data_IF_362186160059
#
_entry.id   IF_362186160059
#
_cell.length_a   1.000
_cell.length_b   1.000
_cell.length_c   1.000
_cell.angle_alpha   90.00
_cell.angle_beta   90.00
_cell.angle_gamma   90.00
#
_symmetry.space_group_name_H-M   'P 1'
#
loop_
_entity.id
_entity.type
_entity.pdbx_description
1 polymer ?
#
# COMPACT_ATOMS: atom_id res chain seq x y z
N UNK A 1 21.04 -17.70 -6.05
CA UNK A 1 22.06 -17.27 -4.05
C UNK A 1 22.42 -18.21 -3.85
N UNK A 2 23.71 -18.10 -3.37
CA UNK A 2 24.73 -18.90 -2.34
C UNK A 2 23.51 -18.47 -1.35
N UNK A 3 22.66 -19.50 -0.67
CA UNK A 3 22.54 -19.46 1.06
C UNK A 3 23.78 -20.20 2.10
N UNK A 4 24.38 -18.67 2.20
CA UNK A 4 25.55 -18.99 3.46
C UNK A 4 24.85 -19.33 4.67
N UNK A 5 24.81 -20.65 5.21
CA UNK A 5 24.51 -21.55 5.98
C UNK A 5 25.08 -20.72 7.47
N UNK A 6 25.10 -19.73 7.15
CA UNK A 6 25.50 -18.66 8.58
C UNK A 6 24.71 -18.95 9.73
N UNK A 7 24.18 -20.33 10.35
CA UNK A 7 24.16 -20.24 11.69
C UNK A 7 24.58 -19.50 12.45
N UNK A 8 24.51 -18.68 13.36
CA UNK A 8 25.18 -17.92 14.27
C UNK A 8 24.77 -18.81 15.95
N UNK A 9 25.29 -18.73 16.66
CA UNK A 9 25.43 -19.71 18.28
C UNK A 9 24.37 -18.89 18.45
N UNK A 10 23.30 -19.03 19.89
CA UNK A 10 22.35 -18.11 20.66
C UNK A 10 23.07 -17.82 21.48
N UNK A 11 24.25 -17.94 21.59
CA UNK A 11 24.74 -17.70 23.15
C UNK A 11 25.73 -16.26 22.67
N UNK A 12 26.15 -17.19 21.40
CA UNK A 12 27.16 -15.42 20.72
C UNK A 12 26.15 -14.67 20.85
N UNK A 13 25.48 -14.74 19.75
CA UNK A 13 23.90 -13.85 19.60
C UNK A 13 23.66 -12.63 20.89
N UNK A 14 23.35 -13.45 22.18
CA UNK A 14 23.16 -12.65 22.93
C UNK A 14 24.25 -12.44 23.82
N UNK A 15 25.09 -12.60 23.77
CA UNK A 15 26.02 -11.82 24.51
C UNK A 15 26.80 -10.83 23.60
N UNK A 16 26.73 -10.81 22.40
CA UNK A 16 26.70 -9.79 21.28
C UNK A 16 26.19 -8.39 21.61
N UNK A 17 24.58 -8.97 21.84
CA UNK A 17 23.66 -7.26 22.13
C UNK A 17 23.83 -7.01 23.74
N UNK A 18 24.34 -7.58 24.43
CA UNK A 18 24.72 -7.12 26.06
C UNK A 18 25.99 -5.66 25.67
N UNK A 19 26.53 -5.89 24.70
CA UNK A 19 27.24 -4.35 23.67
C UNK A 19 26.47 -3.74 23.30
N UNK A 20 25.35 -3.31 22.89
CA UNK A 20 24.49 -2.59 22.51
C UNK A 20 23.60 -1.87 23.19
N UNK A 21 23.43 -1.51 24.42
CA UNK A 21 22.16 -1.35 25.68
C UNK A 21 21.85 -0.21 24.58
N UNK A 22 21.84 1.06 23.85
CA UNK A 22 21.42 1.69 22.97
C UNK A 22 20.82 1.70 21.54
N UNK A 23 21.19 0.50 21.28
CA UNK A 23 20.46 -0.04 19.99
C UNK A 23 18.96 0.33 20.28
N UNK A 24 18.59 0.88 19.02
CA UNK A 24 16.86 1.28 18.77
C UNK A 24 16.45 1.02 17.25
N UNK A 25 16.70 0.13 16.43
CA UNK A 25 16.43 -0.44 15.47
C UNK A 25 17.29 -1.57 15.43
N UNK A 26 16.78 -2.66 14.37
CA UNK A 26 17.56 -4.20 14.54
C UNK A 26 16.70 -5.20 13.12
N UNK A 27 17.73 -5.58 12.16
CA UNK A 27 16.50 -6.62 11.46
C UNK A 27 16.83 -8.05 12.53
N UNK A 28 15.38 -9.10 12.85
CA UNK A 28 15.04 -9.78 13.76
C UNK A 28 16.20 -11.02 12.94
N UNK A 29 17.40 -11.73 13.04
CA UNK A 29 18.07 -13.04 12.81
C UNK A 29 17.45 -14.17 12.43
N UNK A 30 17.70 -14.59 11.56
CA UNK A 30 17.06 -16.02 11.98
C UNK A 30 17.68 -17.12 12.92
N UNK A 31 17.28 -17.86 13.39
CA UNK A 31 17.77 -18.77 14.60
C UNK A 31 17.38 -19.74 14.41
N UNK A 32 17.98 -20.88 14.01
CA UNK A 32 17.12 -22.60 13.88
C UNK A 32 17.82 -23.19 15.04
N UNK A 33 16.43 -23.44 15.73
CA UNK A 33 16.04 -24.52 16.92
C UNK A 33 14.98 -25.28 16.84
N UNK A 34 14.55 -26.24 17.39
CA UNK A 34 13.66 -27.21 17.06
C UNK A 34 12.55 -26.67 18.57
N UNK A 35 13.17 -26.23 19.42
CA UNK A 35 12.74 -25.78 20.94
C UNK A 35 12.01 -24.75 20.28
N UNK A 36 10.41 -24.55 19.99
CA UNK A 36 9.83 -22.85 20.62
C UNK A 36 10.18 -22.31 21.73
N UNK A 37 10.21 -22.56 22.94
CA UNK A 37 10.74 -21.74 23.91
C UNK A 37 11.55 -21.54 23.69
N UNK A 38 13.06 -22.05 22.89
CA UNK A 38 14.08 -20.87 22.84
C UNK A 38 14.17 -19.87 21.65
N UNK A 39 13.04 -19.65 20.78
CA UNK A 39 12.58 -18.72 20.08
C UNK A 39 12.68 -17.32 21.17
N UNK A 40 11.43 -17.34 22.18
CA UNK A 40 11.31 -16.57 22.74
C UNK A 40 11.94 -16.16 23.89
N UNK A 41 13.59 -17.30 24.51
CA UNK A 41 14.31 -17.24 25.46
C UNK A 41 15.30 -15.80 24.90
N UNK A 42 15.63 -16.30 23.58
CA UNK A 42 16.54 -15.41 22.86
C UNK A 42 16.21 -14.42 22.51
N UNK A 43 14.51 -14.06 21.93
CA UNK A 43 13.40 -12.75 22.16
C UNK A 43 14.16 -11.71 23.34
N UNK A 44 13.74 -12.66 24.84
CA UNK A 44 13.72 -11.63 26.12
C UNK A 44 15.24 -11.83 26.14
N UNK A 45 15.89 -11.93 25.87
CA UNK A 45 17.55 -12.13 26.18
C UNK A 45 18.21 -10.77 25.36
N UNK A 46 17.87 -10.30 24.08
CA UNK A 46 17.97 -9.62 23.44
C UNK A 46 17.34 -8.13 24.02
N UNK A 47 15.74 -8.22 23.97
CA UNK A 47 15.11 -7.27 24.52
C UNK A 47 15.50 -6.47 25.71
N UNK A 48 15.76 -7.29 26.58
CA UNK A 48 16.64 -7.00 27.80
C UNK A 48 17.96 -6.06 27.80
N UNK A 49 18.82 -6.93 26.75
CA UNK A 49 19.50 -6.40 26.67
C UNK A 49 19.72 -4.64 25.73
N UNK A 50 18.97 -4.79 24.97
CA UNK A 50 18.53 -3.40 24.43
C UNK A 50 17.56 -2.81 24.59
N UNK A 51 17.02 -2.33 25.90
CA UNK A 51 16.06 -1.56 26.45
C UNK A 51 15.19 0.02 24.97
N UNK A 52 15.92 0.46 24.52
CA UNK A 52 15.76 1.43 23.65
C UNK A 52 15.29 0.69 21.89
N UNK A 53 15.42 -0.30 22.38
CA UNK A 53 14.78 -0.87 20.89
C UNK A 53 13.10 -0.63 20.94
N UNK A 54 12.98 -0.02 19.03
CA UNK A 54 12.04 0.70 18.85
C UNK A 54 11.09 0.04 17.20
N UNK A 55 12.58 -0.29 16.63
CA UNK A 55 12.36 -0.92 15.00
C UNK A 55 12.83 -2.51 14.99
N UNK A 56 11.81 -3.01 14.19
CA UNK A 56 11.99 -4.21 14.64
C UNK A 56 12.18 -4.57 13.03
N UNK A 57 12.85 -5.42 12.27
CA UNK A 57 12.79 -5.79 10.43
C UNK A 57 12.95 -7.14 10.52
N UNK A 58 12.08 -7.93 9.83
CA UNK A 58 12.12 -9.54 9.15
C UNK A 58 12.16 -9.29 7.43
N UNK A 59 13.58 -9.38 6.91
CA UNK A 59 13.20 -9.49 5.90
C UNK A 59 13.68 -11.04 5.24
N UNK A 60 14.16 -12.31 6.48
CA UNK A 60 14.23 -13.43 5.75
C UNK A 60 13.46 -14.61 6.23
N UNK A 61 12.80 -15.25 5.41
CA UNK A 61 11.35 -15.87 6.00
C UNK A 61 11.62 -17.20 5.86
N UNK A 62 12.91 -17.45 4.81
CA UNK A 62 12.60 -18.90 4.55
C UNK A 62 13.27 -20.04 5.41
N UNK A 63 14.03 -19.29 6.50
CA UNK A 63 14.34 -20.42 7.70
C UNK A 63 13.11 -19.86 8.83
N UNK A 64 12.48 -19.10 8.90
CA UNK A 64 11.72 -18.91 10.24
C UNK A 64 10.44 -18.71 9.45
N UNK A 65 10.07 -19.93 8.68
CA UNK A 65 8.81 -20.09 8.33
C UNK A 65 7.35 -19.74 9.43
N UNK A 66 7.46 -19.79 10.00
CA UNK A 66 6.34 -19.74 10.99
C UNK A 66 6.37 -18.47 11.85
N UNK A 67 7.69 -17.99 11.46
CA UNK A 67 8.09 -16.26 11.82
C UNK A 67 7.61 -16.43 13.29
N UNK A 68 7.60 -17.29 14.23
CA UNK A 68 7.91 -17.39 15.92
C UNK A 68 9.05 -16.48 16.16
N UNK A 69 10.31 -16.14 16.34
CA UNK A 69 11.10 -14.93 16.43
C UNK A 69 10.60 -13.67 16.77
N UNK A 70 10.10 -13.30 15.06
CA UNK A 70 9.47 -12.37 15.16
C UNK A 70 8.42 -11.69 16.25
N UNK A 71 7.46 -12.41 16.36
CA UNK A 71 6.83 -12.59 17.08
C UNK A 71 6.71 -12.66 18.16
N UNK A 72 7.93 -13.43 19.11
CA UNK A 72 8.55 -13.68 20.21
C UNK A 72 9.11 -12.48 20.25
N UNK A 73 9.74 -11.54 19.61
CA UNK A 73 10.20 -10.41 20.04
C UNK A 73 9.09 -9.40 20.54
N UNK A 74 8.38 -9.34 19.36
CA UNK A 74 6.73 -8.27 19.87
C UNK A 74 6.24 -8.38 21.05
N UNK A 75 6.55 -9.78 21.37
CA UNK A 75 5.72 -10.50 22.79
C UNK A 75 6.84 -9.76 24.38
N UNK A 76 8.03 -9.74 23.83
CA UNK A 76 9.24 -9.84 24.43
C UNK A 76 9.30 -8.01 24.98
N UNK A 77 8.90 -7.52 24.24
CA UNK A 77 9.07 -5.97 23.66
C UNK A 77 7.97 -5.17 25.63
N UNK A 78 8.57 -4.35 25.60
CA UNK A 78 7.83 -3.59 26.76
C UNK A 78 6.97 -2.98 26.05
N UNK A 79 5.25 -3.04 26.83
CA UNK A 79 4.25 -2.48 25.95
C UNK A 79 4.05 -1.33 25.70
N UNK A 80 3.72 -0.63 24.36
CA UNK A 80 3.82 0.46 23.64
C UNK A 80 5.34 1.17 23.40
N UNK A 81 5.93 -0.04 23.35
CA UNK A 81 7.46 0.49 22.63
C UNK A 81 7.84 0.41 21.78
N UNK A 82 7.27 -0.37 20.58
CA UNK A 82 7.65 -0.67 19.52
C UNK A 82 6.88 0.32 18.29
N UNK A 83 7.62 0.92 17.73
CA UNK A 83 7.34 2.70 16.49
C UNK A 83 7.48 2.17 15.28
N UNK A 84 8.33 0.68 14.82
CA UNK A 84 8.08 0.90 13.84
C UNK A 84 8.63 -0.58 13.63
N UNK A 85 7.56 -1.61 12.58
CA UNK A 85 7.81 -2.97 12.07
C UNK A 85 7.90 -3.14 10.66
N UNK A 86 8.96 -4.00 10.02
CA UNK A 86 8.86 -4.18 8.45
C UNK A 86 9.05 -5.39 8.23
N UNK A 87 8.17 -6.05 7.87
CA UNK A 87 8.03 -7.52 7.05
C UNK A 87 8.27 -8.20 5.51
N UNK A 88 9.35 -8.25 5.17
CA UNK A 88 9.18 -8.66 3.52
C UNK A 88 8.93 -10.09 3.64
N UNK A 89 8.00 -10.66 2.62
CA UNK A 89 7.59 -11.92 2.24
C UNK A 89 6.50 -12.49 3.06
N UNK A 90 5.52 -11.34 3.87
CA UNK A 90 4.90 -11.98 5.44
C UNK A 90 3.95 -12.76 4.71
N UNK A 91 3.19 -13.80 5.00
CA UNK A 91 2.41 -14.71 5.08
C UNK A 91 1.08 -15.16 6.06
N UNK A 92 0.28 -14.54 6.04
CA UNK A 92 -0.57 -15.63 7.78
C UNK A 92 -1.16 -16.34 7.79
N UNK A 93 -0.20 -17.14 7.41
CA UNK A 93 -0.91 -19.06 7.21
C UNK A 93 -1.18 -19.65 8.87
N UNK A 94 -0.31 -19.02 9.86
CA UNK A 94 0.05 -19.39 10.94
C UNK A 94 -0.52 -18.60 11.69
N UNK A 95 -0.36 -17.25 12.11
CA UNK A 95 -0.83 -16.31 12.98
C UNK A 95 -1.04 -14.69 12.44
N UNK A 96 -2.21 -14.26 12.96
CA UNK A 96 -2.54 -12.87 12.17
C UNK A 96 -1.60 -11.76 13.22
N UNK A 97 -1.08 -10.63 12.57
CA UNK A 97 0.04 -9.69 12.90
C UNK A 97 -0.89 -9.49 13.69
N UNK A 98 -2.20 -8.94 13.94
CA UNK A 98 -3.08 -8.41 14.84
C UNK A 98 -2.72 -8.62 16.68
N UNK A 99 -2.55 -9.64 16.59
CA UNK A 99 -2.45 -10.23 17.77
C UNK A 99 -0.97 -9.82 18.50
N UNK A 100 -0.04 -9.74 17.77
CA UNK A 100 1.32 -9.35 18.19
C UNK A 100 1.32 -7.86 18.17
N UNK A 101 0.34 -7.18 17.77
CA UNK A 101 0.49 -6.05 17.57
C UNK A 101 0.29 -5.30 18.49
N UNK A 102 -1.68 -5.85 19.16
CA UNK A 102 -2.26 -5.58 20.10
C UNK A 102 -1.09 -4.62 21.50
N UNK A 103 -0.16 -5.16 21.59
CA UNK A 103 0.65 -4.68 22.94
C UNK A 103 1.18 -3.39 22.76
N UNK A 104 1.08 -3.04 21.43
CA UNK A 104 2.20 -1.51 20.82
C UNK A 104 1.42 -0.80 20.40
N UNK A 105 -0.46 -0.91 20.12
CA UNK A 105 -1.09 -0.18 19.71
C UNK A 105 -1.18 1.37 19.65
N UNK A 106 -0.61 1.52 20.85
CA UNK A 106 -0.48 3.42 21.15
C UNK A 106 0.80 3.67 20.60
N UNK A 107 1.51 2.93 20.57
CA UNK A 107 3.44 3.55 19.63
C UNK A 107 3.60 3.31 18.36
N UNK A 108 3.29 2.52 17.52
CA UNK A 108 3.45 1.64 16.24
C UNK A 108 3.15 3.44 15.39
N UNK A 109 4.04 3.70 14.83
CA UNK A 109 4.15 4.56 13.86
C UNK A 109 4.12 4.50 12.14
N UNK A 110 5.25 3.39 11.84
CA UNK A 110 5.24 2.67 10.84
C UNK A 110 4.93 0.93 10.88
N UNK A 111 3.89 0.82 9.55
CA UNK A 111 3.94 -0.49 9.55
C UNK A 111 4.14 -0.54 7.72
N UNK A 112 5.14 -1.63 7.80
CA UNK A 112 5.93 -2.03 6.34
C UNK A 112 5.75 -3.44 5.59
N UNK A 113 4.81 -3.53 5.08
CA UNK A 113 4.70 -5.13 4.43
C UNK A 113 4.95 -5.19 2.80
N UNK A 114 6.52 -5.85 2.82
CA UNK A 114 6.94 -5.84 1.66
C UNK A 114 6.57 -7.11 0.74
N UNK A 115 6.63 -7.20 -0.24
CA UNK A 115 6.45 -8.25 -1.17
C UNK A 115 4.95 -9.31 -0.34
N UNK A 116 4.78 -9.09 -0.02
CA UNK A 116 3.23 -10.13 1.10
C UNK A 116 2.93 -10.83 0.01
N UNK A 117 2.92 -12.35 0.95
CA UNK A 117 2.08 -13.17 0.30
C UNK A 117 0.72 -13.43 0.16
N UNK A 118 0.15 -12.98 1.45
CA UNK A 118 -0.71 -12.98 2.15
C UNK A 118 -0.85 -12.15 3.33
N UNK A 119 -1.77 -11.58 3.43
CA UNK A 119 -2.39 -10.54 5.22
C UNK A 119 -3.88 -10.72 4.54
N UNK A 120 -4.54 -10.84 6.06
CA UNK A 120 -6.16 -10.85 5.57
C UNK A 120 -6.46 -9.69 5.94
N UNK A 121 -7.64 -9.17 5.47
CA UNK A 121 -8.56 -7.96 5.36
C UNK A 121 -9.11 -7.77 6.48
N UNK A 122 -9.34 -8.68 7.44
CA UNK A 122 -9.39 -8.18 8.64
C UNK A 122 -8.24 -7.95 9.67
N UNK A 123 -6.69 -8.38 9.52
CA UNK A 123 -5.96 -7.76 10.07
C UNK A 123 -5.32 -6.33 9.54
N UNK A 124 -5.48 -5.81 8.19
CA UNK A 124 -5.18 -5.11 7.77
C UNK A 124 -6.29 -3.89 8.12
N UNK A 125 -7.81 -4.21 8.16
CA UNK A 125 -8.54 -3.42 8.78
C UNK A 125 -8.73 -2.70 10.49
N UNK A 126 -7.89 -4.24 11.25
CA UNK A 126 -7.50 -4.28 12.39
C UNK A 126 -6.60 -2.94 12.52
N UNK A 127 -5.38 -3.07 11.58
CA UNK A 127 -4.23 -2.22 12.39
C UNK A 127 -4.89 -0.23 11.85
N UNK A 128 -5.50 -0.39 10.50
CA UNK A 128 -5.49 0.80 10.16
C UNK A 128 -7.18 1.56 11.50
N UNK A 129 -7.58 0.57 12.48
CA UNK A 129 -8.72 1.18 12.77
C UNK A 129 -7.96 1.08 14.04
N UNK A 130 -6.94 0.83 14.66
CA UNK A 130 -6.62 0.15 16.18
C UNK A 130 -5.55 1.32 16.47
N UNK A 131 -4.26 1.14 15.46
CA UNK A 131 -2.66 2.42 15.28
C UNK A 131 -3.36 3.73 15.45
N UNK A 132 -3.87 4.79 16.04
CA UNK A 132 -3.98 6.13 16.25
C UNK A 132 -2.55 7.05 16.21
N UNK A 133 -1.56 6.14 16.07
CA UNK A 133 -0.09 6.70 15.98
C UNK A 133 0.24 6.58 14.68
N UNK A 134 -0.24 5.95 13.48
CA UNK A 134 0.51 5.56 12.54
C UNK A 134 0.37 6.34 11.08
N UNK A 135 1.58 6.70 11.01
CA UNK A 135 2.46 7.32 10.13
C UNK A 135 2.51 7.07 8.40
N UNK A 136 3.23 5.63 8.76
CA UNK A 136 3.41 5.38 7.68
C UNK A 136 2.43 3.02 7.72
N UNK A 137 1.88 3.07 6.51
CA UNK A 137 1.33 1.88 6.07
C UNK A 137 1.43 1.72 4.64
N UNK A 138 2.69 0.63 5.10
CA UNK A 138 2.82 0.21 3.00
C UNK A 138 2.36 -1.02 2.92
N UNK A 139 1.53 -1.44 2.33
CA UNK A 139 1.50 -3.60 1.82
C UNK A 139 1.67 -3.15 0.46
N UNK A 140 2.54 -4.40 0.21
CA UNK A 140 3.28 -4.42 -1.38
C UNK A 140 2.77 -6.02 -1.55
N UNK A 141 1.83 -6.71 -2.46
CA UNK A 141 1.88 -8.00 -2.82
C UNK A 141 3.19 -8.57 -3.01
N UNK A 142 3.69 -9.50 -2.82
CA UNK A 142 4.81 -10.38 -3.34
C UNK A 142 4.33 -10.52 -4.93
N UNK A 143 5.24 -10.24 -6.18
CA UNK A 143 5.51 -10.48 -7.32
C UNK A 143 5.34 -12.12 -7.69
N UNK A 144 4.43 -12.06 -7.98
CA UNK A 144 4.04 -13.53 -8.95
C UNK A 144 2.38 -14.06 -8.62
N UNK A 145 2.17 -15.24 -9.27
CA UNK A 145 1.04 -15.75 -9.65
C UNK A 145 -0.26 -15.92 -8.32
N UNK A 146 0.44 -15.92 -6.72
CA UNK A 146 -0.41 -16.65 -6.41
C UNK A 146 -0.20 -15.37 -5.16
N UNK A 147 -0.45 -14.28 -5.33
CA UNK A 147 0.05 -13.12 -4.16
C UNK A 147 -1.68 -12.91 -3.75
N UNK A 148 -1.98 -13.15 -2.92
CA UNK A 148 -3.92 -12.80 -2.15
C UNK A 148 -3.53 -12.11 -1.36
N UNK A 149 -2.82 -10.51 -1.21
CA UNK A 149 -3.06 -9.03 -0.40
C UNK A 149 -4.48 -8.64 -1.09
N UNK A 150 -5.88 -9.05 -1.08
CA UNK A 150 -6.73 -8.48 -1.97
C UNK A 150 -7.54 -7.69 -0.72
N UNK A 151 -7.52 -6.51 -0.74
CA UNK A 151 -8.46 -5.78 0.41
C UNK A 151 -9.89 -5.28 -0.45
N UNK A 152 -11.14 -5.79 0.02
CA UNK A 152 -12.18 -5.22 -0.39
C UNK A 152 -12.13 -3.81 -0.03
N UNK A 153 -13.03 -3.23 -0.84
CA UNK A 153 -13.36 -2.36 -0.12
C UNK A 153 -14.30 -1.53 0.62
N UNK A 154 -15.30 -2.44 0.97
CA UNK A 154 -16.42 -2.59 1.86
C UNK A 154 -15.71 -2.68 3.76
N UNK A 155 -14.69 -3.66 3.37
CA UNK A 155 -13.84 -3.70 4.59
C UNK A 155 -12.93 -2.67 5.27
N UNK A 156 -12.11 -1.92 4.27
CA UNK A 156 -11.70 -0.39 4.67
C UNK A 156 -12.66 0.62 4.92
N UNK A 157 -13.75 0.48 4.52
CA UNK A 157 -15.13 1.63 4.59
C UNK A 157 -15.99 1.59 6.12
N UNK A 158 -15.99 0.14 6.56
CA UNK A 158 -16.66 -0.34 7.58
C UNK A 158 -16.71 0.82 8.68
N UNK A 159 -15.23 1.29 8.66
CA UNK A 159 -15.07 2.06 10.23
C UNK A 159 -14.34 3.50 9.65
N UNK A 160 -13.92 4.31 10.29
CA UNK A 160 -13.00 4.97 10.36
C UNK A 160 -11.91 4.77 10.77
N UNK A 161 -10.60 5.35 10.04
CA UNK A 161 -9.48 4.65 10.56
C UNK A 161 -9.11 5.83 11.55
N UNK A 162 -8.49 5.29 12.64
CA UNK A 162 -7.91 5.70 13.61
C UNK A 162 -6.65 6.96 13.75
N UNK A 163 -5.67 6.57 12.84
CA UNK A 163 -5.02 7.84 12.39
C UNK A 163 -5.56 8.65 11.30
N UNK A 164 -5.36 9.50 11.55
CA UNK A 164 -5.33 11.20 10.74
C UNK A 164 -3.78 11.48 9.96
N UNK A 165 -3.36 10.85 10.82
CA UNK A 165 -1.42 11.17 10.67
C UNK A 165 -0.69 10.70 9.65
N UNK A 166 -0.98 9.82 8.82
CA UNK A 166 -0.61 8.98 7.67
C UNK A 166 0.21 10.71 6.89
N UNK A 167 1.32 9.95 6.13
CA UNK A 167 2.39 10.38 6.05
C UNK A 167 2.68 10.10 4.28
N UNK A 168 2.22 8.50 5.00
CA UNK A 168 2.61 7.78 3.87
C UNK A 168 1.93 6.68 3.34
N UNK A 169 0.84 6.65 2.62
CA UNK A 169 -0.25 5.39 2.51
C UNK A 169 -0.16 4.15 1.23
N UNK A 170 0.24 3.42 0.73
CA UNK A 170 -0.06 2.28 0.11
C UNK A 170 -0.56 1.13 0.13
N UNK A 171 -1.79 0.93 -0.33
CA UNK A 171 -2.86 0.29 -0.40
C UNK A 171 -2.58 -0.40 -2.09
N UNK A 172 -2.98 -1.84 -2.12
CA UNK A 172 -3.65 -2.46 -3.51
C UNK A 172 -5.08 -2.86 -2.71
N UNK A 173 -6.21 -2.41 -3.15
CA UNK A 173 -7.69 -2.84 -3.46
C UNK A 173 -7.82 -3.91 -4.08
N UNK A 174 -8.81 -4.15 -3.89
CA UNK A 174 -9.84 -5.34 -4.90
C UNK A 174 -11.32 -4.38 -4.91
N UNK A 175 -11.22 -4.52 -6.33
CA UNK A 175 -12.85 -3.56 -6.91
C UNK A 175 -13.49 -4.19 -7.13
N UNK A 176 -14.76 -4.91 -7.22
CA UNK A 176 -15.63 -5.65 -7.67
C UNK A 176 -16.20 -5.71 -9.26
N UNK A 177 -16.49 -6.41 -9.81
CA UNK A 177 -16.66 -6.72 -11.14
C UNK A 177 -17.53 -4.82 -11.53
N UNK A 178 -18.47 -4.71 -10.45
CA UNK A 178 -19.45 -3.20 -10.85
C UNK A 178 -19.05 -2.42 -10.46
N UNK A 179 -17.70 -2.05 -9.62
CA UNK A 179 -16.81 -0.70 -9.73
C UNK A 179 -15.75 -1.19 -10.38
N UNK A 180 -15.41 -1.71 -11.21
CA UNK A 180 -14.37 -2.15 -12.19
C UNK A 180 -14.87 -1.68 -13.13
N UNK A 181 -16.25 -1.89 -13.90
CA UNK A 181 -16.85 -1.69 -15.31
C UNK A 181 -18.16 -1.49 -14.72
N UNK A 182 -18.84 -0.28 -14.35
CA UNK A 182 -20.36 -0.26 -13.79
C UNK A 182 -20.82 0.02 -15.50
N UNK A 183 -22.28 -0.56 -15.13
CA UNK A 183 -23.09 -0.80 -16.64
C UNK A 183 -22.98 0.89 -17.36
N UNK A 184 -23.46 1.37 -18.17
CA UNK A 184 -23.73 2.74 -19.03
C UNK A 184 -24.84 2.94 -18.17
N UNK A 185 -25.76 2.05 -17.80
CA UNK A 185 -26.73 2.69 -17.00
C UNK A 185 -26.75 2.75 -15.45
N UNK A 186 -26.17 2.53 -15.17
CA UNK A 186 -25.41 2.83 -13.54
C UNK A 186 -24.44 3.77 -13.59
N UNK A 187 -23.96 4.64 -14.47
CA UNK A 187 -23.07 5.78 -14.96
C UNK A 187 -24.10 6.95 -14.39
N UNK A 188 -25.61 6.87 -14.43
CA UNK A 188 -26.72 8.23 -14.21
C UNK A 188 -26.71 8.18 -12.74
N UNK A 189 -26.87 9.50 -12.56
CA UNK A 189 -27.30 9.60 -10.91
C UNK A 189 -28.53 9.30 -11.11
N UNK A 190 -28.52 8.11 -10.25
CA UNK A 190 -29.93 7.83 -9.70
C UNK A 190 -30.04 7.76 -8.42
N UNK A 191 -31.29 8.22 -8.05
CA UNK A 191 -32.44 7.98 -6.62
C UNK A 191 -32.76 6.69 -6.09
N UNK A 192 -32.22 6.06 -5.45
CA UNK A 192 -30.92 6.27 -4.80
C UNK A 192 -29.82 5.90 -5.37
N UNK A 193 -28.38 6.21 -4.93
CA UNK A 193 -27.28 5.63 -5.69
C UNK A 193 -27.10 4.41 -5.55
N UNK A 194 -26.21 4.07 -6.94
CA UNK A 194 -26.05 2.88 -6.76
C UNK A 194 -24.88 1.97 -5.33
N UNK A 195 -25.01 1.42 -4.70
CA UNK A 195 -24.56 0.63 -3.25
C UNK A 195 -23.20 0.66 -3.39
N UNK A 196 -22.96 0.26 -4.97
CA UNK A 196 -20.99 0.73 -4.60
C UNK A 196 -20.42 2.12 -5.20
N UNK A 197 -21.08 2.65 -5.35
CA UNK A 197 -20.88 4.14 -5.24
C UNK A 197 -20.19 4.46 -3.71
N UNK A 198 -21.45 4.28 -3.14
CA UNK A 198 -20.93 4.54 -1.39
C UNK A 198 -20.14 3.93 -0.88
N UNK A 199 -19.54 2.62 -0.81
CA UNK A 199 -18.20 2.78 -0.40
C UNK A 199 -16.89 3.32 -1.13
N UNK A 200 -17.05 3.58 -2.45
CA UNK A 200 -15.95 4.52 -3.37
C UNK A 200 -15.58 5.71 -2.21
N UNK A 201 -17.21 6.26 -2.18
CA UNK A 201 -17.52 7.67 -1.66
C UNK A 201 -16.51 7.56 -0.52
N UNK A 202 -16.92 6.83 0.77
CA UNK A 202 -16.54 6.50 2.08
C UNK A 202 -15.13 6.12 1.99
N UNK A 203 -14.60 5.51 1.20
CA UNK A 203 -12.82 4.89 1.04
C UNK A 203 -12.26 6.63 0.69
N UNK A 204 -13.16 7.14 -0.37
CA UNK A 204 -12.00 8.27 -0.68
C UNK A 204 -12.31 9.62 0.17
N UNK A 205 -13.43 9.93 0.93
CA UNK A 205 -13.65 10.52 2.08
C UNK A 205 -12.33 10.40 3.30
N UNK A 206 -12.02 9.49 3.14
CA UNK A 206 -11.56 9.15 4.28
C UNK A 206 -9.62 9.26 4.07
N UNK A 207 -9.52 8.98 2.99
CA UNK A 207 -8.53 9.66 1.81
C UNK A 207 -7.97 11.34 2.06
N UNK A 208 -8.94 11.76 1.62
CA UNK A 208 -9.35 12.96 1.51
C UNK A 208 -9.27 13.77 2.93
N UNK A 209 -9.68 12.90 4.14
CA UNK A 209 -8.74 13.56 5.31
C UNK A 209 -7.31 13.13 6.11
N UNK A 210 -6.94 13.11 4.91
CA UNK A 210 -5.20 12.82 5.63
C UNK A 210 -4.68 14.20 5.32
N UNK A 211 -4.43 15.10 5.60
CA UNK A 211 -4.24 16.33 5.66
C UNK A 211 -2.98 16.17 5.36
N UNK A 212 -1.85 15.53 6.42
CA UNK A 212 -0.60 15.29 6.21
C UNK A 212 0.02 14.66 5.31
N UNK A 213 -0.84 14.01 4.35
CA UNK A 213 -0.88 12.77 3.27
C UNK A 213 0.72 13.33 2.36
N UNK A 214 1.90 12.73 2.67
CA UNK A 214 2.58 13.33 1.10
C UNK A 214 2.68 12.05 0.50
N UNK A 215 3.10 11.00 0.60
CA UNK A 215 2.88 9.72 -0.54
C UNK A 215 1.46 9.12 -0.41
N UNK A 216 1.01 8.99 -1.57
CA UNK A 216 -0.34 8.05 -1.72
C UNK A 216 0.03 6.93 -3.16
N UNK A 217 0.03 5.55 -2.58
CA UNK A 217 0.28 4.71 -4.06
C UNK A 217 -0.93 3.88 -3.57
N UNK A 218 -1.95 4.07 -4.81
CA UNK A 218 -3.36 3.09 -4.50
C UNK A 218 -3.46 2.21 -5.82
N UNK A 219 -3.02 0.86 -5.51
CA UNK A 219 -3.12 -0.24 -6.93
C UNK A 219 -4.15 -0.89 -6.78
N UNK A 220 -4.93 -1.06 -7.81
CA UNK A 220 -6.42 -2.24 -7.84
C UNK A 220 -5.15 -3.48 -7.97
N UNK A 221 -6.30 -4.31 -7.20
CA UNK A 221 -5.80 -5.92 -7.03
C UNK A 221 -6.66 -6.54 -8.73
N UNK A 222 -5.47 -7.22 -9.54
CA UNK A 222 -5.64 -7.61 -10.60
C UNK A 222 -5.42 -9.57 -10.10
N UNK A 223 -6.19 -10.22 -10.81
CA UNK A 223 -6.10 -11.41 -10.91
C UNK A 223 -4.88 -11.82 -11.82
N UNK A 224 -4.21 -12.48 -11.14
CA UNK A 224 -2.63 -12.95 -11.46
C UNK A 224 -3.02 -13.72 -12.99
N UNK A 225 -3.90 -14.31 -13.48
CA UNK A 225 -4.74 -14.86 -14.33
C UNK A 225 -5.45 -14.33 -15.46
N UNK A 226 -5.46 -12.78 -15.26
CA UNK A 226 -6.79 -12.49 -16.03
C UNK A 226 -5.43 -11.94 -17.09
N UNK A 227 -5.83 -12.00 -18.21
CA UNK A 227 -5.85 -11.69 -19.73
C UNK A 227 -5.83 -10.28 -20.61
N UNK A 228 -5.32 -9.71 -20.82
CA UNK A 228 -5.92 -8.54 -21.72
C UNK A 228 -6.52 -9.25 -23.33
N UNK A 229 -7.12 -8.41 -24.04
CA UNK A 229 -7.72 -8.62 -25.34
C UNK A 229 -6.27 -8.68 -25.87
N UNK A 230 -5.31 -8.65 -25.82
CA UNK A 230 -3.82 -8.74 -26.69
C UNK A 230 -3.35 -10.08 -26.03
N UNK A 231 -3.76 -10.85 -24.99
CA UNK A 231 -3.57 -12.14 -24.48
C UNK A 231 -2.25 -12.05 -23.58
N UNK A 232 -2.16 -10.59 -23.32
CA UNK A 232 -0.81 -10.47 -21.86
C UNK A 232 -1.56 -10.13 -20.66
N UNK A 233 -0.65 -10.55 -19.54
CA UNK A 233 -1.14 -10.71 -18.42
C UNK A 233 -1.34 -9.39 -17.82
N UNK A 234 -2.47 -8.66 -17.27
CA UNK A 234 -2.82 -7.53 -17.10
C UNK A 234 -2.17 -7.12 -15.69
N UNK A 235 -1.86 -6.45 -15.58
CA UNK A 235 -0.95 -5.58 -14.08
C UNK A 235 -2.07 -4.27 -13.70
N UNK A 236 -1.48 -4.04 -12.34
CA UNK A 236 -2.24 -2.62 -11.79
C UNK A 236 -2.41 -1.64 -12.90
N UNK A 237 -1.38 -1.20 -13.46
CA UNK A 237 -1.13 -0.02 -14.36
C UNK A 237 -1.99 -0.72 -16.07
N UNK A 238 -3.01 -1.52 -16.12
CA UNK A 238 -3.66 -1.97 -16.92
C UNK A 238 -5.09 -1.08 -16.41
N UNK A 239 -5.14 -1.18 -15.01
CA UNK A 239 -6.52 -0.53 -14.52
C UNK A 239 -6.52 0.59 -13.83
N UNK A 240 -7.98 1.21 -13.62
CA UNK A 240 -8.05 2.52 -12.96
C UNK A 240 -9.02 2.21 -11.86
N UNK A 241 -8.51 3.38 -10.85
CA UNK A 241 -9.61 3.50 -9.46
C UNK A 241 -10.82 4.68 -9.73
N UNK A 242 -12.11 3.94 -10.10
CA UNK A 242 -13.14 4.42 -10.73
C UNK A 242 -13.46 5.57 -10.06
N UNK A 243 -13.50 6.69 -11.17
CA UNK A 243 -13.85 8.08 -10.53
C UNK A 243 -13.21 8.94 -9.41
N UNK A 244 -11.81 8.34 -8.98
CA UNK A 244 -10.77 9.01 -7.88
C UNK A 244 -10.71 10.06 -8.65
N UNK A 245 -9.65 10.56 -10.14
CA UNK A 245 -9.11 11.48 -10.72
C UNK A 245 -10.00 12.33 -11.45
N UNK A 246 -11.85 12.06 -11.27
CA UNK A 246 -12.66 12.86 -11.91
C UNK A 246 -13.15 13.73 -11.28
N UNK A 247 -13.42 15.24 -11.42
CA UNK A 247 -14.59 15.95 -11.17
C UNK A 247 -16.15 15.79 -11.85
N UNK A 248 -17.11 15.91 -10.26
CA UNK A 248 -18.57 15.61 -10.62
C UNK A 248 -18.82 16.19 -11.32
N UNK A 249 -19.90 16.48 -12.25
CA UNK A 249 -20.66 17.11 -13.29
C UNK A 249 -22.33 16.35 -13.46
N UNK A 250 -23.15 17.37 -12.35
CA UNK A 250 -24.31 16.18 -12.08
C UNK A 250 -24.90 17.04 -13.41
N UNK A 251 -24.75 18.06 -14.05
CA UNK A 251 -25.48 18.32 -15.10
C UNK A 251 -25.33 17.48 -16.48
N UNK A 252 -24.14 17.07 -16.48
CA UNK A 252 -23.61 15.97 -17.34
C UNK A 252 -23.76 14.64 -16.94
N UNK A 253 -24.45 14.49 -16.06
CA UNK A 253 -24.73 13.07 -15.54
C UNK A 253 -23.20 12.26 -15.13
N UNK A 254 -22.28 12.90 -14.74
CA UNK A 254 -20.53 12.51 -14.40
C UNK A 254 -21.00 12.64 -13.19
N UNK A 255 -20.39 11.15 -12.66
CA UNK A 255 -19.82 11.30 -11.36
C UNK A 255 -18.11 11.40 -11.43
N UNK A 256 -18.08 11.87 -10.15
CA UNK A 256 -16.61 11.76 -9.73
C UNK A 256 -15.74 12.24 -8.54
N UNK A 257 -15.19 11.87 -8.14
CA UNK A 257 -14.68 11.98 -6.17
C UNK A 257 -13.54 12.80 -6.29
N UNK A 258 -12.45 13.71 -7.42
CA UNK A 258 -11.49 13.86 -7.21
C UNK A 258 -11.58 15.37 -5.82
N UNK A 259 -12.56 16.15 -5.94
CA UNK A 259 -12.87 16.85 -5.02
C UNK A 259 -12.91 16.44 -3.51
N UNK A 260 -13.43 15.03 -3.37
CA UNK A 260 -12.79 14.89 -2.04
C UNK A 260 -11.68 14.47 -1.21
N UNK A 261 -10.77 15.03 -2.03
CA UNK A 261 -9.29 14.75 -2.07
C UNK A 261 -8.70 16.45 -1.99
N UNK A 262 -9.36 17.46 -1.70
CA UNK A 262 -9.26 18.65 -2.04
C UNK A 262 -8.05 19.10 -1.26
N UNK A 263 -8.26 18.59 0.05
CA UNK A 263 -7.27 18.87 1.16
C UNK A 263 -5.93 18.13 1.50
N UNK A 264 -5.33 17.10 0.74
CA UNK A 264 -4.50 16.59 0.51
C UNK A 264 -3.24 17.81 0.34
N UNK A 265 -3.14 18.74 0.47
CA UNK A 265 -2.34 19.97 0.40
C UNK A 265 -0.49 19.52 0.27
N UNK A 266 -0.41 18.62 1.08
CA UNK A 266 1.00 17.88 1.08
C UNK A 266 1.58 16.78 0.58
N UNK A 267 0.40 16.53 -0.39
CA UNK A 267 0.57 15.71 -1.43
C UNK A 267 1.90 15.85 -2.15
N UNK A 268 2.82 14.93 -2.25
CA UNK A 268 4.55 15.26 -2.85
C UNK A 268 4.16 13.82 -4.45
N UNK A 269 3.58 12.53 -4.08
CA UNK A 269 3.57 11.58 -4.89
C UNK A 269 2.56 11.10 -4.82
N UNK A 270 1.79 10.62 -5.92
CA UNK A 270 0.56 10.44 -6.58
C UNK A 270 0.95 8.69 -7.18
N UNK A 271 1.23 7.56 -6.90
CA UNK A 271 1.30 6.78 -7.57
C UNK A 271 0.08 5.73 -7.53
N UNK A 272 -0.15 4.76 -8.57
CA UNK A 272 -0.90 3.61 -8.44
C UNK A 272 -1.61 3.11 -9.83
N UNK A 273 -3.05 2.83 -9.37
CA UNK A 273 -3.70 2.36 -10.79
C UNK A 273 -4.48 3.42 -11.52
N UNK A 274 -3.73 4.25 -12.48
CA UNK A 274 -3.94 5.33 -12.77
C UNK A 274 -3.91 5.32 -14.33
N UNK A 275 -4.64 4.67 -15.20
CA UNK A 275 -4.45 4.37 -17.10
C UNK A 275 -5.68 4.98 -17.29
N UNK A 276 -5.13 6.64 -17.73
CA UNK A 276 -5.92 6.79 -18.58
C UNK A 276 -7.18 6.54 -19.60
N UNK A 277 -6.29 6.02 -20.40
CA UNK A 277 -7.23 5.37 -21.45
C UNK A 277 -7.86 3.95 -21.56
N UNK A 278 -7.50 3.53 -20.11
CA UNK A 278 -8.32 2.31 -19.89
C UNK A 278 -9.26 3.02 -18.63
N UNK A 279 -9.59 4.47 -18.59
CA UNK A 279 -10.72 5.28 -17.60
C UNK A 279 -11.90 4.82 -18.81
N UNK A 280 -12.69 4.78 -18.35
CA UNK A 280 -14.18 4.44 -18.82
C UNK A 280 -14.90 5.60 -18.88
N UNK A 281 -15.66 6.08 -20.22
CA UNK A 281 -16.48 6.62 -20.62
C UNK A 281 -17.33 7.89 -19.39
N UNK A 282 -17.28 8.87 -19.26
CA UNK A 282 -17.44 10.02 -18.48
C UNK A 282 -16.45 9.92 -16.84
N UNK A 283 -15.94 8.83 -16.94
CA UNK A 283 -14.11 8.87 -16.22
C UNK A 283 -12.98 9.38 -16.27
N UNK A 284 -13.44 10.32 -17.36
CA UNK A 284 -11.92 10.51 -18.52
C UNK A 284 -11.42 11.61 -17.84
N UNK A 285 -9.91 11.59 -17.59
CA UNK A 285 -8.74 12.77 -17.04
C UNK A 285 -9.04 13.89 -18.22
N UNK A 286 -9.64 14.85 -18.52
CA UNK A 286 -9.87 15.99 -19.01
C UNK A 286 -8.85 17.38 -18.46
N UNK A 287 -8.73 18.20 -19.01
CA UNK A 287 -8.53 19.73 -19.22
C UNK A 287 -8.85 20.21 -17.20
N UNK A 288 -10.13 20.09 -17.48
CA UNK A 288 -10.66 20.63 -16.11
C UNK A 288 -10.07 19.90 -15.07
N UNK A 289 -9.57 18.36 -14.61
CA UNK A 289 -9.17 17.55 -13.91
C UNK A 289 -7.49 17.86 -13.42
N UNK A 290 -6.97 18.29 -15.08
CA UNK A 290 -5.86 18.61 -14.83
C UNK A 290 -5.51 20.34 -13.83
N UNK A 291 -5.82 20.94 -14.40
CA UNK A 291 -6.37 21.99 -13.72
C UNK A 291 -6.48 22.16 -12.28
N UNK A 292 -7.50 21.19 -12.03
CA UNK A 292 -7.82 21.09 -10.27
C UNK A 292 -6.86 20.77 -10.11
N UNK A 293 -6.03 19.80 -10.24
CA UNK A 293 -4.89 19.28 -9.40
C UNK A 293 -3.21 20.10 -9.78
N UNK A 294 -3.65 20.77 -10.37
CA UNK A 294 -2.52 22.03 -10.32
C UNK A 294 -3.06 23.05 -9.03
N UNK A 295 -3.93 23.55 -9.32
CA UNK A 295 -4.97 24.47 -8.22
C UNK A 295 -4.31 23.92 -6.88
N UNK A 296 -5.36 22.35 -6.45
CA UNK A 296 -5.52 21.84 -5.39
C UNK A 296 -4.09 20.81 -4.72
N UNK A 297 -3.28 20.74 -5.38
CA UNK A 297 -1.88 19.86 -5.11
C UNK A 297 -0.56 20.46 -5.54
N UNK A 298 -0.39 21.76 -4.80
CA UNK A 298 0.62 22.90 -5.50
C UNK A 298 2.23 22.11 -4.59
N UNK A 299 2.42 20.66 -4.27
CA UNK A 299 3.59 20.14 -3.83
C UNK A 299 3.64 19.32 -4.59
N UNK A 300 3.03 18.35 -5.83
CA UNK A 300 2.98 17.70 -6.19
C UNK A 300 4.33 17.43 -7.10
N UNK A 301 4.59 16.73 -6.98
CA UNK A 301 6.36 16.37 -7.67
C UNK A 301 6.65 15.08 -8.84
N UNK A 302 5.26 14.23 -8.44
CA UNK A 302 5.56 12.79 -8.86
C UNK A 302 4.06 12.65 -8.94
N UNK A 303 3.76 11.85 -10.13
CA UNK A 303 2.55 11.11 -10.60
C UNK A 303 2.67 10.20 -11.35
N UNK A 304 1.89 9.01 -11.22
CA UNK A 304 1.61 7.81 -12.24
C UNK A 304 0.10 8.65 -13.38
N UNK A 305 0.70 7.98 -13.96
CA UNK A 305 -0.78 8.54 -15.28
C UNK A 305 -0.22 7.75 -16.62
N UNK A 306 -0.61 6.44 -16.36
CA UNK A 306 -0.65 5.41 -17.90
C UNK A 306 -1.21 6.17 -18.68
N UNK A 307 -0.55 5.25 -20.11
CA UNK A 307 -1.17 5.40 -21.60
C UNK A 307 -0.36 4.55 -22.02
N UNK A 308 -1.67 4.00 -23.28
CA UNK A 308 -1.28 3.08 -24.20
C UNK A 308 -0.61 3.73 -25.31
N UNK A 309 0.51 2.75 -26.04
CA UNK A 309 1.10 3.81 -27.12
C UNK A 309 0.55 3.77 -28.29
N UNK A 310 0.79 4.82 -28.69
CA UNK A 310 0.05 5.28 -30.11
C UNK A 310 1.15 4.82 -31.01
N UNK A 311 1.82 4.32 -31.90
CA UNK A 311 2.59 4.35 -33.15
C UNK A 311 3.87 4.62 -32.99
N UNK A 312 4.59 3.92 -31.51
CA UNK A 312 6.00 4.21 -31.25
C UNK A 312 6.15 5.17 -30.03
N UNK A 313 5.44 6.44 -30.47
CA UNK A 313 5.97 7.83 -29.72
C UNK A 313 4.90 7.72 -28.41
N UNK A 314 5.80 8.34 -27.22
CA UNK A 314 5.22 9.34 -26.14
C UNK A 314 4.68 10.47 -26.34
N UNK A 315 3.31 10.80 -26.32
CA UNK A 315 2.75 11.78 -26.63
C UNK A 315 1.97 12.13 -25.01
N UNK A 316 2.38 12.66 -24.39
CA UNK A 316 1.71 13.34 -23.26
C UNK A 316 0.37 13.89 -24.22
N UNK A 317 -0.91 13.90 -23.16
CA UNK A 317 -2.31 13.73 -23.77
C UNK A 317 -2.12 15.81 -22.98
N UNK A 318 -3.26 16.77 -23.70
CA UNK A 318 -2.51 18.17 -23.68
C UNK A 318 -2.72 18.44 -21.97
N UNK A 319 -4.01 17.90 -21.31
CA UNK A 319 -4.21 17.86 -19.83
C UNK A 319 -2.97 17.41 -19.03
N UNK A 320 -2.16 16.99 -19.56
CA UNK A 320 -1.00 16.42 -18.70
C UNK A 320 0.21 16.67 -19.15
N UNK A 321 0.44 17.56 -20.29
CA UNK A 321 1.46 18.75 -20.96
C UNK A 321 1.21 19.92 -19.81
N UNK A 322 -0.37 20.14 -19.89
CA UNK A 322 -0.43 21.39 -19.00
C UNK A 322 0.13 21.30 -17.97
N UNK A 323 -0.43 20.37 -16.48
CA UNK A 323 0.14 19.96 -15.40
C UNK A 323 1.68 20.07 -15.81
N UNK A 324 2.31 19.03 -16.10
CA UNK A 324 3.77 19.63 -16.27
C UNK A 324 4.38 20.96 -16.64
N UNK A 325 3.57 21.78 -16.99
CA UNK A 325 4.39 23.29 -17.67
C UNK A 325 3.33 23.71 -16.53
N UNK A 326 2.48 23.76 -15.49
CA UNK A 326 2.14 24.53 -14.52
C UNK A 326 2.27 24.04 -13.10
N UNK A 327 3.36 22.73 -12.89
CA UNK A 327 3.91 22.58 -11.74
C UNK A 327 5.60 22.24 -12.16
N UNK A 328 6.18 23.16 -11.66
CA UNK A 328 7.46 23.05 -12.08
C UNK A 328 8.50 21.91 -11.30
N UNK A 329 9.19 20.63 -11.87
CA UNK A 329 9.67 19.58 -11.38
C UNK A 329 8.70 18.71 -10.85
N UNK A 330 7.73 18.69 -11.62
CA UNK A 330 6.64 17.36 -11.54
C UNK A 330 7.40 16.43 -12.61
N UNK A 331 7.74 14.99 -12.09
CA UNK A 331 7.46 13.87 -13.10
C UNK A 331 6.53 13.30 -13.79
N UNK A 332 5.96 12.68 -14.52
CA UNK A 332 4.83 12.08 -15.07
C UNK A 332 5.45 10.78 -15.06
N UNK A 333 5.18 9.98 -15.10
CA UNK A 333 5.47 8.28 -14.80
C UNK A 333 4.46 7.92 -16.30
N UNK A 334 5.10 7.83 -17.81
CA UNK A 334 4.16 7.01 -18.40
C UNK A 334 4.94 5.91 -18.35
N UNK A 335 4.40 4.71 -17.88
CA UNK A 335 4.65 2.96 -17.95
C UNK A 335 3.94 2.38 -18.59
N UNK A 336 4.38 1.75 -19.87
CA UNK A 336 3.47 1.55 -21.02
C UNK A 336 2.71 0.21 -20.34
N UNK A 337 2.06 -0.22 -20.47
CA UNK A 337 0.80 -1.89 -20.32
C UNK A 337 0.96 -2.82 -21.54
N UNK A 338 2.36 -2.16 -22.57
CA UNK A 338 2.07 -3.81 -23.57
C UNK A 338 3.57 -4.71 -23.02
N UNK A 339 3.25 -5.90 -23.86
CA UNK A 339 4.73 -6.64 -23.29
C UNK A 339 5.97 -5.55 -23.58
N UNK A 340 6.73 -5.44 -22.51
CA UNK A 340 8.04 -5.39 -22.19
C UNK A 340 8.40 -6.48 -23.02
N UNK A 341 8.36 -6.42 -24.52
CA UNK A 341 9.73 -6.91 -25.65
C UNK A 341 10.72 -7.06 -24.93
N UNK A 342 11.20 -7.91 -23.98
CA UNK A 342 13.02 -7.83 -23.77
C UNK A 342 13.93 -7.60 -24.41
N UNK A 343 14.15 -7.00 -25.77
CA UNK A 343 14.86 -6.85 -26.48
C UNK A 343 15.99 -6.78 -25.66
N UNK A 344 16.90 -7.19 -25.37
CA UNK A 344 18.05 -7.82 -24.62
C UNK A 344 18.73 -8.09 -26.08
N UNK A 345 19.03 -6.91 -26.83
CA UNK A 345 20.05 -7.49 -28.21
C UNK A 345 21.44 -7.00 -27.80
#
# INVERSE_FOLDING_TARGET
MVHSDTRVDPDVLTSLFKFFPELTSMDIPTVVGDDPDFRFRVAEVIVSACPKLKSLRKRDIMEDEEKELAFAFLDSMKKDTLESLEFAWYSEETEEISWALVHHIKSVRSLVFEECREISDASVSWMLRRCPTLETFKISPAFGLDAEVVLPLGSLTKQTWASNKFQELQLCVHLDEVQELPGEKELFFSDPMPHWTIDLERFYRQIGALTQLRVLDLKVSVDSNARGPDGYYLAYKDKSLTGMLTLEDRNAGRLGWLRLLEDLKNLEEFHGSFNVDAMQARFEFGQREADWIVDHWPKLKFIELYTKPEDTAFALSPPVLSMVTRLPGLNVCGAFSGAYVQRWG
#
